data_IF_029270748082
#
_entry.id   IF_029270748082
#
_cell.length_a   1.000
_cell.length_b   1.000
_cell.length_c   1.000
_cell.angle_alpha   90.00
_cell.angle_beta   90.00
_cell.angle_gamma   90.00
#
_symmetry.space_group_name_H-M   'P 1'
#
loop_
_entity.id
_entity.type
_entity.pdbx_description
1 polymer ?
#
# COMPACT_ATOMS: atom_id res chain seq x y z
N UNK A 1 11.93 19.33 29.65
CA UNK A 1 11.06 18.29 28.88
C UNK A 1 9.98 19.57 28.59
N UNK A 2 10.09 20.21 27.79
CA UNK A 2 8.83 21.20 27.22
C UNK A 2 8.00 20.19 25.85
N UNK A 3 6.82 19.93 26.87
CA UNK A 3 5.75 19.11 26.36
C UNK A 3 5.07 19.80 24.95
N UNK A 4 4.97 19.64 23.72
CA UNK A 4 4.18 19.89 22.70
C UNK A 4 2.49 20.52 23.59
N UNK A 5 2.80 22.35 23.11
CA UNK A 5 1.30 22.68 23.57
C UNK A 5 0.45 22.77 22.23
N UNK A 6 0.67 22.33 21.27
CA UNK A 6 0.09 22.11 19.83
C UNK A 6 -0.37 20.40 19.37
N UNK A 7 -0.10 19.61 20.78
CA UNK A 7 -0.82 18.21 20.64
C UNK A 7 -2.12 18.34 20.12
N UNK A 8 -2.10 17.24 19.70
CA UNK A 8 -4.08 16.53 18.90
C UNK A 8 -4.99 17.01 20.40
N UNK A 9 -5.64 18.01 20.15
CA UNK A 9 -6.68 18.34 20.96
C UNK A 9 -7.81 17.78 20.98
N UNK A 10 -8.07 16.32 20.78
CA UNK A 10 -9.30 15.17 20.62
C UNK A 10 -9.64 15.11 19.27
N UNK A 11 -10.61 13.96 18.86
CA UNK A 11 -11.01 14.16 17.79
C UNK A 11 -12.09 15.05 17.69
N UNK A 12 -11.77 15.79 16.16
CA UNK A 12 -12.96 17.19 15.87
C UNK A 12 -13.78 16.08 14.87
N UNK A 13 -15.04 16.60 14.49
CA UNK A 13 -16.24 16.34 13.61
C UNK A 13 -15.67 16.81 12.05
N UNK A 14 -14.88 18.15 12.15
CA UNK A 14 -14.23 18.52 10.60
C UNK A 14 -13.42 17.67 10.33
N UNK A 15 -12.55 16.48 11.39
CA UNK A 15 -11.95 15.16 10.78
C UNK A 15 -12.25 14.02 9.92
N UNK A 16 -13.71 14.64 10.24
CA UNK A 16 -14.86 13.18 9.37
C UNK A 16 -15.43 13.30 8.03
N UNK A 17 -15.42 14.99 7.93
CA UNK A 17 -15.78 15.39 6.81
C UNK A 17 -15.64 14.93 4.67
N UNK A 18 -14.13 14.83 5.03
CA UNK A 18 -13.35 13.86 3.85
C UNK A 18 -13.16 12.42 3.61
N UNK A 19 -13.83 11.64 4.79
CA UNK A 19 -12.99 10.22 4.94
C UNK A 19 -13.94 9.20 3.80
N UNK A 20 -14.92 10.20 3.12
CA UNK A 20 -16.08 9.05 2.26
C UNK A 20 -15.50 8.82 1.12
N UNK A 21 -14.64 9.89 0.62
CA UNK A 21 -13.49 10.03 -0.78
C UNK A 21 -12.88 9.10 -0.37
N UNK A 22 -11.96 9.06 0.61
CA UNK A 22 -10.96 7.95 1.21
C UNK A 22 -10.99 6.65 1.51
N UNK A 23 -12.15 6.43 2.06
CA UNK A 23 -12.47 5.25 2.22
C UNK A 23 -12.98 4.44 0.70
N UNK A 24 -13.62 5.28 -0.16
CA UNK A 24 -14.22 4.79 -1.49
C UNK A 24 -12.49 4.73 -2.26
N UNK A 25 -11.96 5.44 -1.81
CA UNK A 25 -10.24 5.02 -2.90
C UNK A 25 -9.54 3.87 -2.28
N UNK A 26 -9.47 3.64 -0.85
CA UNK A 26 -9.27 2.76 -0.13
C UNK A 26 -9.74 1.37 -0.35
N UNK A 27 -10.94 1.40 -0.59
CA UNK A 27 -11.59 0.24 -1.50
C UNK A 27 -11.09 -0.59 -2.58
N UNK A 28 -11.10 0.70 -3.34
CA UNK A 28 -10.39 0.49 -4.78
C UNK A 28 -9.11 -0.32 -4.76
N UNK A 29 -8.34 0.23 -4.07
CA UNK A 29 -6.97 -0.46 -3.76
C UNK A 29 -6.76 -1.55 -3.28
N UNK A 30 -7.79 -1.79 -2.40
CA UNK A 30 -8.08 -3.34 -1.43
C UNK A 30 -8.42 -4.20 -2.36
N UNK A 31 -9.67 -3.93 -3.33
CA UNK A 31 -10.19 -4.66 -4.38
C UNK A 31 -8.80 -5.46 -5.24
N UNK A 32 -8.37 -4.63 -6.17
CA UNK A 32 -7.20 -4.61 -6.83
C UNK A 32 -6.08 -5.56 -6.05
N UNK A 33 -5.54 -5.35 -4.97
CA UNK A 33 -4.67 -6.62 -4.44
C UNK A 33 -5.84 -7.99 -4.06
N UNK A 34 -6.52 -8.20 -3.69
CA UNK A 34 -7.09 -9.01 -3.33
C UNK A 34 -6.89 -9.44 -4.90
N UNK A 35 -7.55 -8.92 -5.94
CA UNK A 35 -7.31 -9.45 -7.30
C UNK A 35 -6.10 -10.09 -7.98
N UNK A 36 -4.83 -9.81 -7.75
CA UNK A 36 -3.71 -9.94 -8.15
C UNK A 36 -3.48 -11.31 -7.13
N UNK A 37 -3.44 -11.10 -5.66
CA UNK A 37 -3.34 -12.20 -4.98
C UNK A 37 -4.54 -13.47 -5.41
N UNK A 38 -5.34 -13.57 -5.79
CA UNK A 38 -6.38 -14.24 -6.32
C UNK A 38 -6.01 -14.67 -7.83
N UNK A 39 -5.45 -13.94 -8.68
CA UNK A 39 -4.79 -14.27 -9.86
C UNK A 39 -3.65 -15.33 -9.83
N UNK A 40 -2.88 -15.12 -8.95
CA UNK A 40 -1.70 -15.77 -8.79
C UNK A 40 -1.84 -17.27 -8.29
N UNK A 41 -2.77 -17.38 -7.23
CA UNK A 41 -3.33 -18.48 -6.51
C UNK A 41 -4.00 -19.61 -7.38
N UNK A 42 -4.89 -18.49 -8.39
CA UNK A 42 -5.60 -19.54 -9.50
C UNK A 42 -4.39 -19.80 -10.78
N UNK A 43 -2.98 -19.26 -11.59
CA UNK A 43 -2.44 -19.78 -11.47
C UNK A 43 -1.78 -20.75 -11.09
N UNK A 44 -1.11 -21.24 -9.69
CA UNK A 44 -0.67 -22.14 -9.52
C UNK A 44 -1.18 -23.32 -9.07
N UNK A 45 -3.16 -22.77 -9.10
CA UNK A 45 -3.90 -24.61 -8.85
C UNK A 45 -3.48 -25.02 -10.72
N UNK A 46 -3.82 -24.22 -11.38
CA UNK A 46 -3.73 -24.53 -12.98
C UNK A 46 -2.28 -25.13 -13.31
N UNK A 47 -1.18 -24.99 -12.56
CA UNK A 47 -0.18 -24.76 -13.02
C UNK A 47 0.10 -26.57 -12.10
N UNK A 48 -0.50 -26.74 -10.83
CA UNK A 48 -0.51 -28.37 -10.40
C UNK A 48 -1.38 -28.86 -11.42
N UNK A 49 -1.55 -28.72 -12.14
CA UNK A 49 -2.79 -30.11 -12.82
C UNK A 49 -1.79 -30.32 -13.93
N UNK A 50 -0.40 -29.53 -14.44
CA UNK A 50 -0.07 -30.22 -15.42
C UNK A 50 0.69 -31.88 -15.34
N UNK A 51 1.36 -32.47 -16.46
CA UNK A 51 1.80 -33.55 -16.39
C UNK A 51 3.57 -34.08 -15.78
N UNK A 52 4.05 -32.39 -15.52
CA UNK A 52 5.07 -32.18 -14.65
C UNK A 52 4.97 -31.17 -13.55
N UNK A 53 3.96 -31.28 -12.67
CA UNK A 53 3.49 -30.05 -11.65
C UNK A 53 4.34 -30.04 -10.46
N UNK A 54 4.95 -30.53 -10.67
CA UNK A 54 6.47 -30.65 -9.20
C UNK A 54 6.95 -29.61 -10.19
N UNK A 55 7.53 -29.25 -11.02
CA UNK A 55 8.84 -28.56 -11.74
C UNK A 55 8.31 -26.97 -12.71
N UNK A 56 6.72 -27.68 -12.95
CA UNK A 56 6.28 -26.29 -13.16
C UNK A 56 5.85 -24.72 -12.12
N UNK A 57 4.91 -26.12 -11.04
CA UNK A 57 4.88 -25.21 -9.41
C UNK A 57 5.90 -24.60 -8.59
N UNK A 58 7.14 -25.81 -8.74
CA UNK A 58 8.52 -25.17 -8.23
C UNK A 58 9.29 -23.85 -8.73
N UNK A 59 9.06 -23.78 -10.08
CA UNK A 59 9.66 -22.51 -11.19
C UNK A 59 8.49 -21.16 -10.60
N UNK A 60 7.40 -21.76 -10.93
CA UNK A 60 6.55 -20.38 -9.89
C UNK A 60 6.50 -19.91 -8.69
N UNK A 61 7.25 -21.16 -7.57
CA UNK A 61 6.98 -20.38 -6.44
C UNK A 61 8.17 -19.27 -6.42
N UNK A 62 9.41 -20.28 -6.83
CA UNK A 62 10.57 -19.13 -6.88
C UNK A 62 10.47 -17.72 -7.54
N UNK A 63 9.72 -17.77 -8.74
CA UNK A 63 9.17 -16.52 -9.11
C UNK A 63 7.90 -15.77 -8.55
N UNK A 64 7.07 -16.56 -7.88
CA UNK A 64 6.32 -15.73 -6.74
C UNK A 64 7.10 -14.96 -5.52
N UNK A 65 8.31 -15.41 -4.91
CA UNK A 65 8.84 -15.45 -3.92
C UNK A 65 9.92 -14.22 -3.81
N UNK A 66 10.18 -14.18 -5.67
CA UNK A 66 11.28 -12.96 -6.22
C UNK A 66 9.96 -11.63 -5.79
N UNK A 67 9.14 -11.93 -6.70
CA UNK A 67 7.79 -11.03 -6.59
C UNK A 67 7.42 -10.24 -5.43
N UNK A 68 6.88 -11.36 -4.40
CA UNK A 68 7.07 -10.65 -3.03
C UNK A 68 8.12 -10.03 -2.39
N UNK A 69 8.97 -9.92 -2.40
CA UNK A 69 10.57 -9.19 -2.37
C UNK A 69 10.35 -7.92 -2.96
N UNK A 70 9.94 -8.31 -4.10
CA UNK A 70 9.96 -6.45 -5.18
C UNK A 70 8.66 -6.31 -4.02
N UNK A 71 7.60 -6.60 -4.05
CA UNK A 71 6.30 -5.99 -3.54
C UNK A 71 7.13 -5.20 -2.18
N UNK A 72 7.21 -5.87 -1.27
CA UNK A 72 7.37 -5.25 0.15
C UNK A 72 8.49 -4.03 0.00
N UNK A 73 9.82 -4.28 -1.20
CA UNK A 73 10.23 -3.04 -1.14
C UNK A 73 9.60 -2.07 -1.62
N UNK A 74 8.44 -2.09 -2.87
CA UNK A 74 7.92 -1.28 -3.16
C UNK A 74 6.49 -0.49 -1.78
N UNK A 75 6.16 -1.27 -0.92
CA UNK A 75 5.33 -1.53 -0.07
C UNK A 75 6.50 -0.09 1.11
N UNK A 76 7.50 -0.87 1.57
CA UNK A 76 8.44 -0.25 2.44
C UNK A 76 8.53 1.42 1.89
N UNK A 77 9.05 1.57 0.70
CA UNK A 77 9.27 2.89 -0.05
C UNK A 77 7.83 4.07 0.29
N UNK A 78 6.66 3.59 -0.41
CA UNK A 78 5.42 3.54 -0.14
C UNK A 78 5.21 4.13 1.28
N UNK A 79 5.15 3.25 2.23
CA UNK A 79 5.18 3.90 3.24
C UNK A 79 6.02 4.76 4.00
N UNK A 80 7.21 4.69 3.95
CA UNK A 80 8.49 5.43 4.29
C UNK A 80 8.25 7.33 3.56
N UNK A 81 7.65 7.33 2.07
CA UNK A 81 7.34 8.42 1.60
C UNK A 81 5.80 8.91 2.45
N UNK A 82 5.17 7.92 2.74
CA UNK A 82 3.59 8.82 3.50
C UNK A 82 3.42 9.18 5.15
N UNK A 83 5.30 8.61 5.31
CA UNK A 83 4.99 9.27 6.95
C UNK A 83 5.62 10.46 6.75
N UNK A 84 6.49 10.11 5.87
CA UNK A 84 7.62 11.69 5.27
C UNK A 84 6.46 12.94 4.86
N UNK A 85 5.68 12.63 3.90
CA UNK A 85 4.24 13.39 3.92
C UNK A 85 3.76 13.76 4.80
N UNK A 86 3.18 12.85 5.26
CA UNK A 86 2.05 13.34 6.54
C UNK A 86 2.94 13.77 7.61
N UNK A 87 4.10 13.66 7.84
CA UNK A 87 5.00 14.58 8.50
C UNK A 87 5.02 16.16 8.07
N UNK A 88 5.29 16.30 7.14
CA UNK A 88 5.36 17.94 6.65
C UNK A 88 4.43 18.57 6.30
N UNK A 89 3.00 17.69 5.99
CA UNK A 89 1.65 18.17 6.19
C UNK A 89 1.55 19.07 7.68
N UNK A 90 1.99 17.83 8.97
CA UNK A 90 1.71 18.54 10.33
C UNK A 90 2.24 19.84 10.22
N UNK A 91 3.32 19.75 10.03
CA UNK A 91 4.38 20.94 10.26
C UNK A 91 3.87 22.53 9.46
N UNK A 92 2.90 22.26 8.43
CA UNK A 92 2.58 23.15 8.05
C UNK A 92 3.00 23.65 6.67
N UNK A 93 4.28 23.05 6.10
CA UNK A 93 4.68 23.24 4.63
C UNK A 93 3.72 22.96 3.63
N UNK A 94 3.23 23.41 2.78
CA UNK A 94 2.52 23.07 2.17
C UNK A 94 3.29 23.21 0.75
N UNK A 95 4.34 23.80 0.39
CA UNK A 95 4.96 23.53 -1.03
C UNK A 95 5.35 22.48 -1.67
N UNK A 96 5.61 21.51 -0.32
CA UNK A 96 6.17 19.89 -0.37
C UNK A 96 4.81 18.83 -1.05
N UNK A 97 3.73 19.66 -0.51
CA UNK A 97 2.79 18.94 -0.83
C UNK A 97 2.31 18.53 -2.57
N UNK A 98 2.54 19.44 -3.52
CA UNK A 98 2.06 19.23 -4.91
C UNK A 98 3.48 18.58 -5.51
N UNK A 99 4.56 18.36 -5.09
CA UNK A 99 5.76 17.54 -5.32
C UNK A 99 5.66 16.22 -4.92
N UNK A 100 4.84 15.90 -3.90
CA UNK A 100 4.66 14.36 -3.51
C UNK A 100 3.09 13.58 -4.25
N UNK A 101 2.43 14.88 -4.19
CA UNK A 101 1.12 14.43 -4.76
C UNK A 101 1.24 13.41 -6.13
N UNK A 102 2.25 13.42 -6.71
CA UNK A 102 2.53 12.50 -8.13
C UNK A 102 3.01 11.25 -7.29
N UNK A 103 3.04 10.87 -6.20
CA UNK A 103 3.81 9.51 -5.89
C UNK A 103 2.68 8.50 -5.83
N UNK A 104 2.24 7.49 -6.56
CA UNK A 104 1.23 6.63 -7.01
C UNK A 104 1.11 6.40 -5.70
N UNK A 105 -0.18 6.50 -4.87
CA UNK A 105 -1.08 5.48 -4.20
C UNK A 105 -1.15 4.63 -4.49
N UNK A 106 -0.60 2.82 -4.52
CA UNK A 106 -1.16 1.94 -4.95
C UNK A 106 -2.70 1.97 -5.16
#
# INVERSE_FOLDING_TARGET
MVWCKEGWRGFSWAAFKDIWPFVTLSLASAVMLCLELWYMMSIVILTGHLSNAVIAVGALTICLNINGIEFMLFLGINAAISVRVSNELGLGHPRLQYSYSTVPVI
#
